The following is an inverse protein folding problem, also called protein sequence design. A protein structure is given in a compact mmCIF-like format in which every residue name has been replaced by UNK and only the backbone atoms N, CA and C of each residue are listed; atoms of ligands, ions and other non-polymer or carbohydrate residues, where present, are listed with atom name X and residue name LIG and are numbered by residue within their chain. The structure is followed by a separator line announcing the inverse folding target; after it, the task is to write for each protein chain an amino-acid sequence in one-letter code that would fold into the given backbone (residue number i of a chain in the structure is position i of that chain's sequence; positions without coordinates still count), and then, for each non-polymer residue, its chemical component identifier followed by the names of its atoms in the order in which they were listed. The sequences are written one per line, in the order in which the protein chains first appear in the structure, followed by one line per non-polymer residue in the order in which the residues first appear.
data_IF_162594316562
#
_entry.id   IF_162594316562
#
_cell.length_a   1.000
_cell.length_b   1.000
_cell.length_c   1.000
_cell.angle_alpha   90.00
_cell.angle_beta   90.00
_cell.angle_gamma   90.00
#
_symmetry.space_group_name_H-M   'P 1'
#
loop_
_entity.id
_entity.type
_entity.pdbx_description
1 polymer ?
#
# COMPACT_ATOMS: atom_id res chain seq x y z
N UNK A 1 -12.24 11.47 -8.49
CA UNK A 1 -11.99 12.45 -7.97
C UNK A 1 -12.03 12.75 -6.28
N UNK A 2 -12.02 11.66 -5.69
CA UNK A 2 -11.36 11.63 -4.14
C UNK A 2 -12.71 12.59 -3.06
N UNK A 3 -13.68 12.58 -4.06
CA UNK A 3 -14.51 13.66 -3.39
C UNK A 3 -14.97 12.89 -2.01
N UNK A 4 -15.00 13.46 -0.95
CA UNK A 4 -15.40 12.85 0.18
C UNK A 4 -17.15 13.39 0.42
N UNK A 5 -16.98 14.61 0.25
CA UNK A 5 -18.85 14.98 0.05
C UNK A 5 -19.67 14.29 -0.61
N UNK A 6 -19.14 13.41 -2.49
CA UNK A 6 -19.81 12.62 -2.83
C UNK A 6 -19.76 11.44 -2.67
N UNK A 7 -18.69 11.15 -2.16
CA UNK A 7 -18.93 9.69 -1.55
C UNK A 7 -19.55 9.74 -0.46
N UNK A 8 -19.96 10.76 0.26
CA UNK A 8 -20.85 10.16 1.42
C UNK A 8 -22.03 10.91 1.03
N UNK A 9 -22.29 11.49 0.27
CA UNK A 9 -23.53 11.75 0.04
C UNK A 9 -24.39 10.29 -0.77
N UNK A 10 -23.21 9.79 -1.58
CA UNK A 10 -23.50 8.25 -1.73
C UNK A 10 -24.09 7.42 -1.17
N UNK A 11 -23.36 7.23 0.04
CA UNK A 11 -23.50 6.16 1.03
C UNK A 11 -24.74 6.83 2.01
N UNK A 12 -24.84 8.00 2.19
CA UNK A 12 -26.05 7.97 2.53
C UNK A 12 -27.42 7.89 1.70
N UNK A 13 -27.15 7.88 0.71
CA UNK A 13 -28.70 6.94 -0.69
C UNK A 13 -28.34 5.82 -0.45
N UNK A 14 -27.79 4.66 0.68
CA UNK A 14 -27.58 3.67 0.76
C UNK A 14 -27.02 2.83 -0.50
N UNK A 15 -25.92 3.93 -1.01
CA UNK A 15 -24.92 2.93 -2.10
C UNK A 15 -24.49 2.10 -1.66
N UNK A 16 -23.74 0.73 -2.30
CA UNK A 16 -23.36 -0.19 -1.45
C UNK A 16 -21.93 0.13 -1.60
N UNK A 17 -21.53 0.22 -0.40
CA UNK A 17 -19.87 0.50 -0.01
C UNK A 17 -18.81 -1.07 -0.50
N UNK A 18 -19.16 -1.96 -0.89
CA UNK A 18 -18.42 -2.64 -1.08
C UNK A 18 -18.91 -2.77 -2.49
N UNK A 19 -19.60 -2.52 -3.34
CA UNK A 19 -19.41 -2.38 -4.70
C UNK A 19 -18.53 -2.44 -5.45
N UNK A 20 -18.09 -3.38 -6.49
CA UNK A 20 -16.85 -3.73 -6.76
C UNK A 20 -16.98 -3.55 -8.57
N UNK A 21 -15.99 -3.15 -9.10
CA UNK A 21 -15.74 -3.03 -10.45
C UNK A 21 -15.72 -4.40 -11.40
N UNK A 22 -15.31 -4.33 -12.73
CA UNK A 22 -15.22 -5.67 -13.25
C UNK A 22 -13.81 -6.28 -13.23
N UNK A 23 -12.67 -5.65 -12.18
CA UNK A 23 -11.49 -6.53 -11.62
C UNK A 23 -11.54 -6.15 -9.97
N UNK A 24 -13.02 -6.51 -9.63
CA UNK A 24 -13.38 -6.94 -7.99
C UNK A 24 -12.65 -5.85 -6.90
N UNK A 25 -12.37 -4.64 -7.80
CA UNK A 25 -11.78 -3.54 -6.80
C UNK A 25 -13.26 -2.59 -6.22
N UNK A 26 -13.22 -2.96 -5.16
CA UNK A 26 -13.96 -2.24 -3.76
C UNK A 26 -13.24 -0.66 -3.84
N UNK A 27 -14.55 0.47 -3.75
CA UNK A 27 -14.09 1.76 -3.45
C UNK A 27 -12.82 1.79 -2.95
N UNK A 28 -12.49 1.34 -1.24
CA UNK A 28 -11.42 1.12 -0.59
C UNK A 28 -10.38 0.84 -1.51
N UNK A 29 -10.01 0.29 -1.75
CA UNK A 29 -9.37 -0.17 -3.24
C UNK A 29 -8.63 1.05 -4.11
N UNK A 30 -9.55 2.10 -4.63
CA UNK A 30 -9.07 3.26 -5.25
C UNK A 30 -8.79 4.28 -4.01
N UNK A 31 -8.95 4.44 -3.05
CA UNK A 31 -8.38 5.34 -2.35
C UNK A 31 -6.90 4.87 -1.83
N UNK A 32 -6.55 3.76 -1.65
CA UNK A 32 -5.43 3.30 -1.25
C UNK A 32 -4.11 3.21 -2.88
N UNK A 33 -4.90 3.16 -3.94
CA UNK A 33 -4.02 3.60 -5.13
C UNK A 33 -3.37 4.63 -4.93
N UNK A 34 -3.88 6.01 -4.58
CA UNK A 34 -3.93 7.25 -5.07
C UNK A 34 -3.26 7.99 -4.14
N UNK A 35 -2.01 7.74 -4.25
CA UNK A 35 -0.47 8.34 -3.53
C UNK A 35 0.18 8.76 -4.46
N UNK A 36 0.87 10.47 -4.08
CA UNK A 36 1.96 10.87 -4.80
C UNK A 36 3.09 11.28 -4.30
N UNK A 37 4.08 10.85 -4.58
CA UNK A 37 5.81 10.27 -4.43
C UNK A 37 5.79 11.79 -3.10
N UNK A 38 6.63 11.60 -2.40
CA UNK A 38 6.82 12.94 -1.34
C UNK A 38 7.91 13.41 -2.13
N UNK A 39 7.87 15.00 -2.02
CA UNK A 39 8.88 15.84 -2.31
C UNK A 39 10.39 15.43 -2.15
N UNK A 40 11.42 15.75 -2.70
CA UNK A 40 12.87 15.28 -2.50
C UNK A 40 13.76 16.61 -1.80
N UNK A 41 14.29 16.12 -0.82
CA UNK A 41 14.59 17.28 -0.02
C UNK A 41 15.24 18.75 -0.24
N UNK A 42 15.89 18.40 -2.14
CA UNK A 42 16.25 19.53 -2.55
C UNK A 42 15.33 20.71 -3.37
N UNK A 43 14.37 21.96 -2.14
CA UNK A 43 13.52 22.39 -2.87
C UNK A 43 13.42 24.11 -3.25
N UNK A 44 12.93 23.43 -4.62
CA UNK A 44 12.58 24.40 -5.35
C UNK A 44 10.82 25.33 -4.69
N UNK A 45 10.29 26.69 -5.07
CA UNK A 45 9.12 27.64 -4.81
C UNK A 45 8.12 26.29 -5.77
N UNK A 46 8.58 25.50 -7.12
CA UNK A 46 7.33 25.42 -7.72
C UNK A 46 7.06 23.62 -6.85
N UNK A 47 8.48 22.94 -6.22
CA UNK A 47 8.55 21.86 -5.74
C UNK A 47 7.31 21.46 -3.96
N UNK A 48 7.35 22.70 -3.39
CA UNK A 48 6.54 23.13 -2.42
C UNK A 48 5.63 23.17 -2.98
N UNK A 49 4.68 23.72 -3.66
CA UNK A 49 3.12 23.76 -4.15
C UNK A 49 2.71 22.62 -4.51
N UNK A 50 3.63 21.07 -5.10
CA UNK A 50 3.29 19.99 -5.81
C UNK A 50 3.30 19.20 -3.88
N UNK A 51 4.18 19.86 -3.34
CA UNK A 51 4.28 19.30 -1.89
C UNK A 51 2.99 19.75 -1.32
N UNK A 52 2.65 20.53 -1.13
CA UNK A 52 0.96 20.65 -0.58
C UNK A 52 0.00 20.58 -0.76
N UNK A 53 0.52 20.53 -2.45
CA UNK A 53 -0.94 19.88 -2.97
C UNK A 53 -0.93 18.37 -2.69
N UNK A 54 0.05 17.62 -3.24
CA UNK A 54 0.19 16.23 -2.35
C UNK A 54 -0.31 15.96 -0.84
N UNK A 55 -0.53 16.42 -0.28
CA UNK A 55 -0.19 16.61 1.14
C UNK A 55 -2.10 16.67 1.53
N UNK A 56 -2.72 17.99 0.81
CA UNK A 56 -4.16 17.88 0.48
C UNK A 56 -4.57 16.76 0.35
N UNK A 57 -4.06 16.07 -0.61
CA UNK A 57 -4.70 14.94 -1.50
C UNK A 57 -4.87 14.14 -0.41
N UNK A 58 -3.74 13.49 -0.09
CA UNK A 58 -3.74 12.17 1.13
C UNK A 58 -4.74 12.53 1.90
N UNK A 59 -5.11 13.87 2.73
CA UNK A 59 -6.10 14.12 3.46
C UNK A 59 -7.10 13.48 3.45
N UNK A 60 -7.57 14.30 1.89
CA UNK A 60 -8.84 13.79 1.63
C UNK A 60 -9.25 12.59 0.84
N UNK A 61 -8.00 11.65 1.35
CA UNK A 61 -8.50 9.85 0.46
C UNK A 61 -8.66 9.22 2.25
N UNK A 62 -7.62 9.90 3.12
CA UNK A 62 -7.78 9.18 4.29
C UNK A 62 -9.30 9.47 4.92
N UNK A 63 -9.60 10.50 4.87
CA UNK A 63 -11.18 11.15 5.14
C UNK A 63 -12.36 10.20 4.11
N UNK A 64 -11.81 9.79 2.99
CA UNK A 64 -12.84 8.90 2.10
C UNK A 64 -12.59 7.60 2.67
N UNK A 65 -11.30 7.04 2.66
CA UNK A 65 -11.18 5.88 3.80
C UNK A 65 -11.87 5.35 4.63
N UNK A 66 -11.73 6.21 5.65
CA UNK A 66 -12.56 6.85 7.00
C UNK A 66 -13.82 6.29 6.72
N UNK A 67 -14.93 6.97 6.03
CA UNK A 67 -16.29 6.78 5.91
C UNK A 67 -16.68 5.73 4.85
N UNK A 68 -15.65 5.29 4.21
CA UNK A 68 -16.36 3.63 3.20
C UNK A 68 -15.89 2.98 4.74
N UNK A 69 -15.34 3.13 5.52
CA UNK A 69 -14.55 1.52 6.58
C UNK A 69 -16.49 2.32 7.81
N UNK A 70 -16.67 3.11 7.92
CA UNK A 70 -17.58 3.79 9.02
C UNK A 70 -19.04 3.32 8.60
N UNK A 71 -19.45 3.23 7.18
CA UNK A 71 -20.09 2.43 6.15
C UNK A 71 -20.13 0.99 6.17
N UNK A 72 -19.07 0.14 6.84
CA UNK A 72 -19.47 -0.98 6.14
C UNK A 72 -18.16 -1.83 5.54
N UNK A 73 -17.32 -0.58 4.86
CA UNK A 73 -16.18 -1.56 4.35
C UNK A 73 -15.18 -2.18 5.03
N UNK A 74 -15.15 -3.79 4.01
CA UNK A 74 -14.33 -4.18 4.42
C UNK A 74 -13.02 -4.38 4.27
N UNK A 75 -11.81 -3.67 5.46
CA UNK A 75 -10.37 -3.41 5.70
C UNK A 75 -9.50 -4.79 5.05
N UNK A 76 -10.18 -5.94 4.28
CA UNK A 76 -9.28 -7.14 3.68
C UNK A 76 -9.83 -7.34 2.92
N UNK A 77 -11.00 -6.84 2.27
CA UNK A 77 -11.50 -7.28 0.74
C UNK A 77 -10.59 -7.70 0.01
N UNK A 78 -10.45 -8.49 -1.04
CA UNK A 78 -9.84 -8.97 -2.32
C UNK A 78 -10.12 -8.41 -3.00
N UNK A 79 -9.36 -8.47 -4.02
CA UNK A 79 -9.94 -7.72 -4.99
C UNK A 79 -9.71 -9.00 -6.43
N UNK A 80 -10.01 -8.92 -7.50
CA UNK A 80 -9.59 -10.43 -8.53
C UNK A 80 -8.31 -11.08 -8.67
N UNK A 81 -7.56 -10.24 -8.48
CA UNK A 81 -6.14 -10.46 -8.23
C UNK A 81 -5.54 -10.98 -6.68
N UNK A 82 -6.53 -11.20 -6.32
CA UNK A 82 -6.37 -11.68 -4.49
C UNK A 82 -5.90 -9.94 -3.56
N UNK A 83 -5.77 -8.91 -4.06
CA UNK A 83 -5.00 -8.08 -3.66
C UNK A 83 -5.82 -7.09 -2.36
N UNK A 84 -5.43 -6.86 -1.09
CA UNK A 84 -6.69 -6.33 -0.32
C UNK A 84 -6.08 -4.85 -0.23
N UNK A 85 -6.62 -3.69 -0.15
CA UNK A 85 -6.43 -2.44 0.26
C UNK A 85 -5.32 -2.10 0.48
N UNK A 86 -4.64 -2.94 1.19
CA UNK A 86 -2.83 -2.47 1.82
C UNK A 86 -1.94 -3.21 1.07
N UNK A 87 -2.20 -4.37 0.22
CA UNK A 87 -1.25 -4.13 -1.05
C UNK A 87 -1.32 -2.97 -2.08
N UNK A 88 -2.44 -2.83 -1.97
CA UNK A 88 -2.47 -1.36 -3.09
C UNK A 88 -2.18 -0.71 -2.28
N UNK A 89 -2.20 -0.14 -1.30
CA UNK A 89 -1.77 1.15 -0.63
C UNK A 89 -0.11 0.86 -0.68
N UNK A 90 0.61 -0.14 -0.25
CA UNK A 90 2.02 -0.73 -0.44
C UNK A 90 2.33 -0.56 -1.62
N UNK A 91 1.76 -0.73 -2.32
CA UNK A 91 2.31 -0.53 -4.19
C UNK A 91 2.64 0.56 -4.83
N UNK A 92 1.84 1.60 -3.99
CA UNK A 92 1.63 3.06 -4.43
C UNK A 92 1.95 3.79 -4.01
N UNK A 93 2.92 3.50 -2.87
CA UNK A 93 3.09 3.98 -1.15
C UNK A 93 2.34 5.31 -0.58
N UNK A 94 0.80 4.76 -0.21
CA UNK A 94 0.30 5.51 0.37
C UNK A 94 -0.09 5.09 1.98
N UNK A 95 1.61 5.54 2.42
CA UNK A 95 1.78 5.22 4.24
C UNK A 95 0.92 5.65 4.88
N UNK A 96 -0.11 6.83 4.94
CA UNK A 96 -0.85 7.25 5.68
C UNK A 96 -2.03 6.29 5.64
N UNK A 97 -2.91 5.92 4.43
CA UNK A 97 -4.03 4.88 4.75
C UNK A 97 -3.09 3.97 4.61
N UNK A 98 -2.32 3.23 4.51
CA UNK A 98 -1.81 1.90 5.11
C UNK A 98 -1.82 2.06 6.57
N UNK A 99 -1.43 2.97 6.97
CA UNK A 99 -1.78 2.89 9.13
C UNK A 99 -2.73 3.03 9.01
N UNK A 100 -3.10 3.78 8.46
CA UNK A 100 -5.29 3.26 8.94
C UNK A 100 -6.06 2.16 9.17
N UNK A 101 -5.17 1.45 7.63
CA UNK A 101 -5.59 0.47 7.36
C UNK A 101 -5.35 -0.42 8.54
N UNK A 102 -4.28 -0.41 9.13
CA UNK A 102 -3.36 -1.54 9.66
C UNK A 102 -3.21 -1.12 11.40
N UNK A 103 -4.32 -0.17 11.75
CA UNK A 103 -4.97 0.58 12.47
C UNK A 103 -6.24 -0.39 12.95
N UNK A 104 -6.84 -0.87 11.62
CA UNK A 104 -7.86 -1.42 11.84
C UNK A 104 -8.04 -2.81 11.63
N UNK A 105 -6.63 -3.57 11.89
CA UNK A 105 -6.70 -4.57 12.00
C UNK A 105 -6.54 -5.00 10.22
N UNK A 106 -5.79 -4.96 9.40
CA UNK A 106 -5.05 -4.95 8.13
C UNK A 106 -4.56 -5.80 8.12
N UNK A 107 -4.76 -7.02 7.40
CA UNK A 107 -3.91 -8.74 7.25
C UNK A 107 -2.63 -8.21 6.89
N UNK A 108 -1.38 -7.68 7.73
CA UNK A 108 -0.54 -7.15 7.29
C UNK A 108 0.59 -8.37 6.82
N UNK A 109 0.04 -9.71 6.86
CA UNK A 109 0.89 -11.02 5.75
C UNK A 109 -0.54 -11.54 5.13
N UNK A 110 -1.10 -10.98 4.51
CA UNK A 110 -1.95 -11.24 4.37
C UNK A 110 -1.17 -11.46 2.48
N UNK A 111 -1.56 -12.44 1.76
CA UNK A 111 -1.13 -12.91 0.23
C UNK A 111 -2.42 -12.56 -0.65
N UNK A 112 -1.49 -12.54 -1.56
CA UNK A 112 -2.33 -12.00 -2.85
C UNK A 112 -2.20 -13.76 -3.86
N UNK A 113 -2.82 -13.13 -5.16
CA UNK A 113 -2.61 -15.03 -6.00
C UNK A 113 -1.25 -14.82 -6.00
N UNK A 114 -0.34 -14.01 -6.07
CA UNK A 114 1.17 -14.51 -6.52
C UNK A 114 1.90 -14.76 -5.22
N UNK A 115 1.20 -14.94 -3.95
CA UNK A 115 2.11 -14.98 -2.47
C UNK A 115 2.59 -13.98 -2.53
N UNK A 116 2.06 -12.50 -3.01
CA UNK A 116 2.68 -11.69 -2.36
C UNK A 116 1.96 -11.04 -1.01
N UNK A 117 2.88 -10.35 -0.49
CA UNK A 117 2.52 -9.46 0.66
C UNK A 117 2.53 -7.86 0.31
N UNK A 118 1.96 -7.17 1.43
CA UNK A 118 2.32 -5.60 1.50
C UNK A 118 3.67 -5.30 1.48
N UNK A 119 4.27 -6.27 1.62
CA UNK A 119 5.98 -5.62 2.19
C UNK A 119 6.38 -5.88 0.88
N UNK A 120 6.45 -6.92 -0.07
CA UNK A 120 6.77 -7.43 -1.51
C UNK A 120 6.28 -5.84 -2.53
N UNK A 121 5.02 -5.67 -2.00
CA UNK A 121 4.60 -4.63 -3.33
C UNK A 121 5.10 -3.75 -2.90
N UNK A 122 5.50 -3.06 -1.50
CA UNK A 122 6.54 -1.80 -1.16
C UNK A 122 7.39 -1.85 -1.69
N UNK A 123 8.47 -3.24 -1.55
CA UNK A 123 9.46 -3.18 -2.64
C UNK A 123 10.02 -2.96 -3.68
N UNK A 124 8.65 -3.15 -4.69
CA UNK A 124 8.40 -2.97 -5.71
C UNK A 124 8.27 -1.69 -5.87
N UNK A 125 7.59 -1.17 -5.37
CA UNK A 125 7.70 0.81 -5.69
C UNK A 125 8.92 1.44 -4.76
N UNK A 126 9.59 0.72 -4.04
CA UNK A 126 10.59 1.52 -3.18
C UNK A 126 10.92 2.23 -2.45
N UNK A 127 9.19 2.68 -1.79
CA UNK A 127 9.19 3.17 -0.37
C UNK A 127 9.89 2.38 0.64
N UNK A 128 10.98 3.20 1.42
CA UNK A 128 10.76 2.99 2.90
C UNK A 128 10.16 3.33 4.14
N UNK A 129 9.37 4.25 3.53
CA UNK A 129 8.72 4.47 4.84
C UNK A 129 7.54 3.62 4.83
N UNK A 130 7.07 2.88 3.95
CA UNK A 130 6.15 2.42 3.68
C UNK A 130 7.13 0.93 4.47
N UNK A 131 7.70 0.61 3.81
CA UNK A 131 8.33 -0.74 4.18
C UNK A 131 8.66 -0.76 5.93
N UNK A 132 8.77 0.22 6.17
CA UNK A 132 9.16 0.43 7.63
C UNK A 132 7.57 0.64 8.81
N UNK A 133 6.76 1.18 8.22
CA UNK A 133 5.46 0.78 8.72
C UNK A 133 4.91 -0.60 8.71
N UNK A 134 5.61 -1.46 7.63
CA UNK A 134 4.86 -2.56 7.48
C UNK A 134 5.47 -3.61 8.51
N UNK A 135 6.85 -3.17 8.87
CA UNK A 135 7.55 -4.54 9.90
C UNK A 135 7.65 -4.22 10.90
N UNK A 136 6.99 -2.87 11.35
CA UNK A 136 6.57 -2.42 12.63
C UNK A 136 5.29 -2.78 13.14
N UNK A 137 4.38 -3.35 11.84
CA UNK A 137 3.31 -4.07 12.16
C UNK A 137 3.04 -5.52 11.96
N UNK A 138 4.29 -5.80 12.38
CA UNK A 138 4.42 -7.94 12.43
C UNK A 138 4.74 -7.89 10.59
N UNK A 139 5.03 -7.23 10.14
CA UNK A 139 5.48 -8.01 8.35
C UNK A 139 6.47 -8.61 8.67
N UNK A 140 6.20 -10.03 7.97
CA UNK A 140 7.19 -11.32 7.86
C UNK A 140 8.21 -10.46 6.90
N UNK A 141 9.24 -9.85 6.74
CA UNK A 141 10.23 -9.53 6.39
C UNK A 141 10.95 -11.10 5.10
N UNK A 142 11.04 -12.12 5.40
CA UNK A 142 10.91 -13.35 4.99
C UNK A 142 10.12 -13.80 4.36
N UNK A 143 9.10 -13.38 4.23
CA UNK A 143 7.74 -14.11 3.51
C UNK A 143 8.49 -14.57 1.97
N UNK A 144 8.04 -15.53 1.75
CA UNK A 144 8.08 -15.93 0.10
C UNK A 144 6.89 -15.69 -0.90
N UNK A 145 6.85 -14.79 -1.65
CA UNK A 145 6.51 -14.98 -2.71
C UNK A 145 6.80 -15.73 -4.43
N UNK A 146 6.03 -15.73 -4.97
CA UNK A 146 5.97 -16.06 -6.35
C UNK A 146 6.61 -14.92 -7.38
N UNK A 147 7.53 -15.22 -8.28
CA UNK A 147 7.98 -13.67 -9.31
C UNK A 147 7.93 -14.64 -10.51
N UNK A 148 8.44 -14.14 -11.77
CA UNK A 148 8.65 -14.85 -13.04
C UNK A 148 9.68 -15.26 -13.14
N UNK A 149 10.65 -15.43 -12.29
CA UNK A 149 11.53 -16.09 -12.52
C UNK A 149 11.88 -17.18 -11.48
N UNK A 150 10.72 -17.30 -10.57
CA UNK A 150 10.90 -18.57 -9.67
C UNK A 150 9.96 -18.28 -8.66
N UNK A 151 9.79 -19.39 -7.65
CA UNK A 151 9.12 -19.32 -6.22
C UNK A 151 10.41 -18.90 -5.05
N UNK A 152 10.06 -18.55 -3.92
CA UNK A 152 10.99 -17.82 -3.24
C UNK A 152 11.78 -16.60 -2.97
N UNK A 153 10.86 -15.40 -3.75
CA UNK A 153 11.18 -14.45 -3.73
C UNK A 153 10.46 -13.99 -2.52
N UNK A 154 11.89 -13.18 -2.35
CA UNK A 154 11.36 -12.12 -0.73
C UNK A 154 11.59 -10.71 -0.99
N UNK A 155 10.73 -9.69 -0.54
CA UNK A 155 10.82 -8.22 -0.23
C UNK A 155 12.52 -8.12 -1.01
N UNK A 156 13.48 -8.17 -0.24
CA UNK A 156 15.03 -7.99 -0.49
C UNK A 156 15.21 -8.39 -2.13
N UNK A 157 15.04 -9.77 -2.52
CA UNK A 157 15.10 -9.78 -3.69
C UNK A 157 14.67 -8.68 -4.54
N UNK A 158 13.23 -7.97 -4.66
CA UNK A 158 12.53 -7.72 -5.41
C UNK A 158 13.20 -6.48 -5.55
N UNK A 159 13.54 -6.02 -4.02
CA UNK A 159 14.27 -4.53 -3.60
C UNK A 159 15.38 -3.89 -4.38
N UNK A 160 16.27 -5.58 -4.20
CA UNK A 160 17.52 -5.51 -5.17
C UNK A 160 17.18 -5.44 -7.00
N UNK A 161 16.29 -6.52 -7.42
CA UNK A 161 15.70 -6.30 -9.09
C UNK A 161 15.72 -5.15 -9.25
N UNK A 162 14.90 -4.02 -8.45
CA UNK A 162 14.70 -2.67 -8.89
C UNK A 162 15.38 -1.52 -8.53
N UNK A 163 16.80 -1.97 -8.34
CA UNK A 163 17.72 -0.98 -7.69
C UNK A 163 17.35 -0.30 -6.87
N UNK A 164 16.23 -0.26 -5.62
CA UNK A 164 16.13 0.48 -4.58
C UNK A 164 16.97 0.53 -3.54
N UNK A 165 18.30 0.53 -3.58
CA UNK A 165 19.66 0.68 -2.82
C UNK A 165 19.23 1.05 -1.47
N UNK A 166 18.77 2.28 -1.44
CA UNK A 166 17.96 2.43 0.18
C UNK A 166 17.34 1.37 0.71
N UNK A 167 16.25 1.19 0.26
CA UNK A 167 15.49 0.45 0.18
C UNK A 167 15.97 -1.22 1.15
N UNK A 168 16.99 -1.67 0.26
CA UNK A 168 18.22 -2.84 0.76
C UNK A 168 18.42 -2.46 2.01
N UNK A 169 19.11 -1.31 2.47
CA UNK A 169 19.41 -1.06 3.27
C UNK A 169 18.84 -1.13 4.39
N UNK A 170 18.04 -0.51 4.35
CA UNK A 170 16.59 -0.63 5.31
C UNK A 170 15.99 -2.08 5.39
N UNK A 171 15.59 -2.76 4.81
CA UNK A 171 15.66 -4.00 5.35
C UNK A 171 16.92 -4.93 5.99
N UNK A 172 17.96 -4.78 5.64
CA UNK A 172 19.06 -5.92 5.85
C UNK A 172 19.33 -4.91 7.59
N UNK A 173 18.89 -3.75 7.90
CA UNK A 173 18.38 -3.25 9.06
C UNK A 173 17.51 -3.90 10.06
N UNK A 174 16.61 -4.07 9.08
CA UNK A 174 15.34 -4.82 10.32
C UNK A 174 15.40 -6.19 10.30
N UNK A 175 16.63 -6.64 9.77
CA UNK A 175 16.92 -8.41 9.67
C UNK A 175 16.52 -8.88 8.81
N UNK A 176 16.54 -8.62 7.62
CA UNK A 176 16.36 -9.31 5.93
C UNK A 176 17.27 -10.10 5.95
N UNK A 177 17.71 -11.52 5.41
CA UNK A 177 18.61 -12.25 5.11
C UNK A 177 19.36 -11.93 3.84
N UNK A 178 20.37 -11.99 4.02
CA UNK A 178 21.52 -11.09 2.81
C UNK A 178 21.54 -12.27 1.73
N UNK A 179 21.53 -13.66 2.54
CA UNK A 179 22.30 -14.63 1.40
C UNK A 179 21.19 -15.76 1.74
N UNK A 180 20.17 -15.74 1.15
CA UNK A 180 19.45 -16.88 1.18
C UNK A 180 19.28 -16.97 -0.86
N UNK A 181 19.80 -17.94 -0.78
CA UNK A 181 19.65 -18.30 -2.16
C UNK A 181 18.12 -19.34 -2.67
N UNK A 182 18.03 -18.54 -3.77
CA UNK A 182 16.75 -19.09 -3.64
C UNK A 182 16.81 -20.62 -4.65
N UNK A 183 16.31 -21.33 -3.95
CA UNK A 183 15.86 -23.28 -4.65
C UNK A 183 15.02 -23.30 -5.59
#
# INVERSE_FOLDING_TARGET
SGSHKAVQFLLDRNAAVEAVDKTGKAPLHYVCTRSHPPPDKASTKKKRREAWRSAIASQQYLEVAQTLVNFGASVNKADAAGRSPLHCAAENGATEAAGYLLSLGAAVNGRDNQNMTALHRASIAGDCDMAKLLIFTGANVEAAAKWHWGDGVRALHLAAEHGRADLVRCLCQYGAQVNVVDE
#
